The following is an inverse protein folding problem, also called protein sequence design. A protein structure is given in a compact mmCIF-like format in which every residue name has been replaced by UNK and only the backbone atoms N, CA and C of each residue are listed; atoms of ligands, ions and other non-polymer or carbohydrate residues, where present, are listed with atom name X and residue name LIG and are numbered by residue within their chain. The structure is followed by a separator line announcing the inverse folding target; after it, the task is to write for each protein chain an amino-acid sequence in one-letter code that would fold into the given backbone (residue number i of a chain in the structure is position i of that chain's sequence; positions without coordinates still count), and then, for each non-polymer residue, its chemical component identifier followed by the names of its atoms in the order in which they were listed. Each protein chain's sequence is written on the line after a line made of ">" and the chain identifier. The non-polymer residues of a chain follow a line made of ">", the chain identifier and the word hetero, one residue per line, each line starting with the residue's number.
data_IF_527639489922
#
_entry.id   IF_527639489922
#
_cell.length_a   1.000
_cell.length_b   1.000
_cell.length_c   1.000
_cell.angle_alpha   90.00
_cell.angle_beta   90.00
_cell.angle_gamma   90.00
#
_symmetry.space_group_name_H-M   'P 1'
#
loop_
_entity.id
_entity.type
_entity.pdbx_description
1 polymer ?
#
# COMPACT_ATOMS: atom_id res chain seq x y z
N UNK A 1 -21.29 45.27 -21.00
CA UNK A 1 -20.28 44.59 -21.57
C UNK A 1 -19.59 43.72 -20.22
N UNK A 2 -19.85 42.17 -20.74
CA UNK A 2 -18.75 41.32 -20.28
C UNK A 2 -17.89 40.41 -21.26
N UNK A 3 -16.90 40.18 -20.93
CA UNK A 3 -15.57 39.51 -21.44
C UNK A 3 -15.64 37.86 -21.49
N UNK A 4 -16.30 36.93 -22.43
CA UNK A 4 -16.31 35.91 -22.72
C UNK A 4 -14.78 35.15 -22.57
N UNK A 5 -14.53 34.65 -21.80
CA UNK A 5 -13.39 33.66 -21.78
C UNK A 5 -13.70 31.95 -22.18
N UNK A 6 -13.32 31.77 -23.37
CA UNK A 6 -13.72 30.40 -23.70
C UNK A 6 -12.33 29.73 -23.73
N UNK A 7 -12.23 28.87 -22.87
CA UNK A 7 -11.07 27.99 -22.42
C UNK A 7 -11.68 26.46 -23.42
N UNK A 8 -11.11 26.25 -24.46
CA UNK A 8 -10.90 25.42 -25.35
C UNK A 8 -10.64 23.79 -25.18
N UNK A 9 -11.65 22.47 -24.70
CA UNK A 9 -11.47 21.19 -24.57
C UNK A 9 -9.89 20.70 -25.68
N UNK A 10 -8.73 20.48 -25.54
CA UNK A 10 -8.14 19.75 -25.92
C UNK A 10 -8.32 18.44 -25.22
N UNK A 11 -9.35 17.63 -26.65
CA UNK A 11 -9.07 16.00 -26.70
C UNK A 11 -7.93 15.31 -27.09
N UNK A 12 -7.73 14.32 -26.19
CA UNK A 12 -6.89 13.79 -26.86
C UNK A 12 -7.22 12.48 -26.78
N UNK A 13 -7.66 12.08 -28.32
CA UNK A 13 -7.88 10.64 -28.47
C UNK A 13 -6.76 10.05 -28.97
N UNK A 14 -6.55 8.97 -28.10
CA UNK A 14 -5.61 7.92 -28.91
C UNK A 14 -6.06 6.44 -29.60
N UNK A 15 -6.04 6.68 -31.02
CA UNK A 15 -6.40 5.78 -31.80
C UNK A 15 -5.42 4.84 -31.57
N UNK A 16 -6.32 3.29 -30.90
CA UNK A 16 -5.61 2.16 -31.87
C UNK A 16 -5.40 1.66 -32.94
N UNK A 17 -4.46 1.87 -33.75
CA UNK A 17 -4.45 1.46 -35.02
C UNK A 17 -3.99 -0.05 -34.81
N UNK A 18 -4.84 -0.96 -35.59
CA UNK A 18 -4.41 -2.45 -35.98
C UNK A 18 -3.42 -2.19 -37.03
N UNK A 19 -1.96 -2.86 -37.59
CA UNK A 19 -1.59 -3.38 -38.92
C UNK A 19 -1.93 -4.49 -39.32
N UNK A 20 -2.49 -4.49 -40.02
CA UNK A 20 -2.23 -6.17 -41.02
C UNK A 20 -0.90 -6.50 -41.41
N UNK A 21 -1.15 -7.61 -41.86
CA UNK A 21 -0.26 -8.44 -42.80
C UNK A 21 -0.10 -7.95 -44.33
N UNK A 22 1.02 -7.58 -44.69
CA UNK A 22 1.54 -7.82 -46.38
C UNK A 22 3.13 -8.36 -46.32
N UNK A 23 3.00 -9.52 -46.76
CA UNK A 23 3.20 -9.75 -48.41
C UNK A 23 4.45 -9.10 -49.12
N UNK A 24 5.38 -8.94 -48.97
CA UNK A 24 6.75 -9.72 -50.00
C UNK A 24 6.62 -8.68 -51.12
N UNK A 25 7.93 -7.82 -50.96
CA UNK A 25 8.86 -7.46 -52.62
C UNK A 25 10.03 -7.69 -52.04
N UNK A 26 10.67 -8.14 -53.11
CA UNK A 26 12.01 -8.33 -53.46
C UNK A 26 13.12 -7.22 -53.70
N UNK A 27 13.93 -6.72 -53.48
CA UNK A 27 14.92 -5.67 -54.03
C UNK A 27 16.00 -6.14 -53.79
N UNK A 28 16.87 -6.29 -54.89
CA UNK A 28 18.17 -6.70 -54.53
C UNK A 28 19.28 -5.92 -54.48
N UNK A 29 19.84 -5.85 -53.36
CA UNK A 29 21.50 -5.05 -53.00
C UNK A 29 22.41 -6.39 -53.24
N UNK A 30 23.35 -5.91 -54.05
CA UNK A 30 25.02 -6.65 -54.16
C UNK A 30 25.72 -6.69 -53.34
N UNK A 31 26.71 -7.73 -53.14
CA UNK A 31 27.40 -7.68 -51.60
C UNK A 31 28.88 -7.27 -52.19
N UNK A 32 28.93 -5.76 -51.33
CA UNK A 32 29.75 -5.20 -51.69
C UNK A 32 31.57 -5.67 -50.60
N UNK A 33 32.46 -6.45 -51.47
CA UNK A 33 33.47 -7.15 -50.48
C UNK A 33 34.68 -6.16 -50.20
N UNK A 34 35.35 -6.73 -49.13
CA UNK A 34 36.11 -5.78 -48.61
C UNK A 34 36.04 -5.92 -47.40
N UNK A 35 37.14 -6.54 -46.26
CA UNK A 35 38.55 -6.25 -46.23
C UNK A 35 38.58 -7.11 -44.90
N UNK A 36 38.92 -8.19 -44.94
CA UNK A 36 39.67 -8.98 -43.53
C UNK A 36 40.44 -8.84 -42.97
N UNK A 37 39.82 -8.31 -41.60
CA UNK A 37 40.94 -8.22 -40.21
C UNK A 37 41.03 -9.29 -39.65
N UNK A 38 41.42 -10.35 -40.00
CA UNK A 38 41.81 -11.67 -39.33
C UNK A 38 42.06 -11.53 -38.03
N UNK A 39 41.02 -11.05 -36.94
CA UNK A 39 40.96 -11.81 -35.54
C UNK A 39 41.13 -12.75 -35.54
N UNK A 40 42.36 -13.95 -35.57
CA UNK A 40 42.45 -15.12 -35.19
C UNK A 40 42.87 -15.03 -33.68
N UNK A 41 42.27 -15.43 -32.49
CA UNK A 41 42.53 -16.39 -31.46
C UNK A 41 41.29 -15.31 -30.36
N UNK A 42 40.60 -16.14 -30.22
CA UNK A 42 39.95 -16.77 -28.89
C UNK A 42 38.76 -17.09 -29.01
N UNK A 43 38.45 -18.18 -30.09
CA UNK A 43 37.12 -19.21 -30.14
C UNK A 43 37.48 -20.54 -29.44
N UNK A 44 37.68 -20.39 -28.30
CA UNK A 44 37.26 -21.64 -27.22
C UNK A 44 36.21 -21.66 -26.66
N UNK A 45 35.49 -22.34 -26.47
CA UNK A 45 34.10 -22.50 -25.96
C UNK A 45 33.86 -22.66 -24.67
N UNK A 46 34.49 -21.42 -23.81
CA UNK A 46 34.69 -21.58 -22.41
C UNK A 46 35.08 -20.61 -21.84
N UNK A 47 34.63 -19.47 -21.89
CA UNK A 47 34.15 -17.75 -21.79
C UNK A 47 33.57 -17.36 -21.55
N UNK A 48 31.90 -17.71 -21.57
CA UNK A 48 30.61 -16.76 -20.96
C UNK A 48 30.46 -16.82 -19.90
N UNK A 49 29.87 -15.63 -19.11
CA UNK A 49 29.66 -15.36 -18.13
C UNK A 49 28.75 -16.45 -17.37
N UNK A 50 28.14 -17.04 -18.25
CA UNK A 50 26.79 -18.38 -18.09
C UNK A 50 27.13 -19.68 -17.82
N UNK A 51 28.78 -19.91 -18.01
CA UNK A 51 29.81 -21.38 -18.14
C UNK A 51 30.22 -21.21 -16.76
N UNK A 52 30.38 -19.99 -15.56
CA UNK A 52 31.07 -19.89 -14.62
C UNK A 52 30.49 -21.19 -13.58
N UNK A 53 31.50 -21.63 -12.35
CA UNK A 53 30.60 -21.83 -11.23
C UNK A 53 29.25 -21.62 -11.03
N UNK A 54 28.64 -22.85 -10.39
CA UNK A 54 27.17 -21.77 -9.46
C UNK A 54 27.09 -20.90 -8.28
N UNK A 55 28.29 -21.39 -7.92
CA UNK A 55 28.68 -20.48 -6.52
C UNK A 55 29.16 -19.11 -7.31
N UNK A 56 29.84 -18.80 -8.20
CA UNK A 56 30.43 -17.15 -8.51
C UNK A 56 28.63 -16.76 -9.31
N UNK A 57 28.05 -17.60 -10.03
CA UNK A 57 27.11 -16.97 -10.45
C UNK A 57 26.04 -16.60 -9.42
N UNK A 58 26.05 -17.36 -8.12
CA UNK A 58 24.94 -17.02 -6.94
C UNK A 58 25.01 -15.89 -6.49
N UNK A 59 27.06 -15.44 -6.33
CA UNK A 59 27.61 -14.20 -5.88
C UNK A 59 27.51 -13.24 -6.48
N UNK A 60 27.46 -13.70 -7.95
CA UNK A 60 26.87 -12.33 -8.54
C UNK A 60 25.68 -11.61 -8.90
N UNK A 61 24.76 -12.65 -9.31
CA UNK A 61 23.07 -12.60 -9.16
C UNK A 61 22.44 -12.03 -7.62
N UNK A 62 23.20 -12.21 -6.77
CA UNK A 62 22.87 -11.73 -5.24
C UNK A 62 22.96 -10.00 -5.42
N UNK A 63 24.14 -9.52 -6.07
CA UNK A 63 24.35 -8.15 -6.28
C UNK A 63 22.95 -7.58 -7.34
N UNK A 64 22.42 -8.38 -7.96
CA UNK A 64 21.79 -7.51 -8.97
C UNK A 64 19.96 -7.28 -8.35
N UNK A 65 19.83 -6.05 -8.97
CA UNK A 65 17.88 -5.79 -8.66
C UNK A 65 17.57 -6.04 -9.52
N UNK A 66 16.13 -6.64 -9.53
CA UNK A 66 14.66 -7.02 -9.77
C UNK A 66 14.85 -6.71 -11.35
N UNK A 67 15.03 -5.64 -11.49
CA UNK A 67 15.04 -5.28 -13.12
C UNK A 67 15.89 -5.76 -13.83
N UNK A 68 17.25 -5.77 -13.58
CA UNK A 68 18.78 -6.53 -13.89
C UNK A 68 18.24 -7.86 -13.67
N UNK A 69 17.83 -8.18 -13.38
CA UNK A 69 17.28 -10.15 -12.90
C UNK A 69 16.26 -10.19 -14.50
N UNK A 70 15.42 -9.43 -14.09
CA UNK A 70 14.31 -9.56 -15.42
C UNK A 70 14.90 -9.07 -16.46
N UNK A 71 15.50 -8.12 -16.84
CA UNK A 71 16.53 -7.98 -18.12
C UNK A 71 17.57 -8.97 -18.64
N UNK A 72 18.02 -9.50 -17.35
CA UNK A 72 18.61 -11.02 -17.91
C UNK A 72 18.40 -12.20 -18.32
N UNK A 73 16.92 -12.51 -17.99
CA UNK A 73 15.94 -13.07 -18.30
C UNK A 73 15.77 -13.32 -20.32
N UNK A 74 15.92 -11.92 -20.46
CA UNK A 74 15.39 -11.40 -22.36
C UNK A 74 16.36 -11.82 -23.11
N UNK A 75 17.85 -12.07 -22.15
CA UNK A 75 19.04 -11.83 -22.89
C UNK A 75 19.56 -13.12 -23.90
N UNK A 76 18.97 -14.47 -22.99
CA UNK A 76 19.22 -15.69 -23.40
C UNK A 76 18.51 -16.67 -22.41
N UNK A 77 18.18 -18.02 -23.54
CA UNK A 77 17.56 -19.09 -22.96
C UNK A 77 18.13 -19.78 -22.20
N UNK A 78 19.67 -19.70 -21.59
CA UNK A 78 20.46 -20.09 -20.70
C UNK A 78 19.77 -19.24 -19.42
N UNK A 79 19.97 -18.08 -19.22
CA UNK A 79 20.18 -17.46 -18.08
C UNK A 79 18.53 -16.90 -17.73
N UNK A 80 17.72 -17.31 -18.69
CA UNK A 80 16.29 -17.73 -18.71
C UNK A 80 16.03 -18.69 -17.65
N UNK A 81 16.87 -19.83 -18.19
CA UNK A 81 16.60 -21.25 -17.36
C UNK A 81 17.53 -21.00 -15.47
N UNK A 82 18.53 -20.43 -15.80
CA UNK A 82 19.05 -19.85 -14.44
C UNK A 82 18.36 -19.48 -13.50
N UNK A 83 18.02 -18.46 -14.09
CA UNK A 83 16.78 -17.74 -13.22
C UNK A 83 15.27 -18.04 -12.83
N UNK A 84 14.65 -18.75 -13.65
CA UNK A 84 13.11 -19.39 -13.60
C UNK A 84 12.94 -20.04 -12.63
N UNK A 85 13.92 -20.98 -12.32
CA UNK A 85 14.10 -22.38 -11.25
C UNK A 85 15.37 -22.38 -10.76
N UNK A 86 15.59 -23.02 -9.67
CA UNK A 86 16.85 -23.39 -9.09
C UNK A 86 17.21 -22.42 -7.55
N UNK A 87 18.50 -22.68 -7.08
CA UNK A 87 19.43 -22.40 -6.09
C UNK A 87 19.52 -21.02 -5.81
N UNK A 88 20.06 -20.20 -7.44
CA UNK A 88 20.46 -18.74 -7.32
C UNK A 88 19.63 -18.13 -7.07
N UNK A 89 17.94 -18.10 -7.65
CA UNK A 89 16.72 -17.26 -7.11
C UNK A 89 16.60 -17.50 -5.85
N UNK A 90 16.76 -18.80 -5.09
CA UNK A 90 16.97 -18.91 -4.05
C UNK A 90 17.31 -18.21 -3.03
N UNK A 91 18.94 -17.78 -3.16
CA UNK A 91 19.71 -17.32 -2.85
C UNK A 91 19.73 -15.86 -2.95
N UNK A 92 19.40 -15.43 -4.11
CA UNK A 92 19.05 -13.67 -4.26
C UNK A 92 17.94 -13.44 -3.35
N UNK A 93 17.03 -14.25 -3.36
CA UNK A 93 16.01 -13.79 -2.37
C UNK A 93 16.07 -13.81 -0.78
N UNK A 94 17.24 -14.78 -0.41
CA UNK A 94 17.38 -14.29 0.90
C UNK A 94 18.92 -13.15 1.60
N UNK A 95 19.87 -13.84 0.71
CA UNK A 95 20.69 -12.76 0.65
C UNK A 95 20.68 -11.51 0.87
N UNK A 96 20.00 -11.03 -0.04
CA UNK A 96 19.89 -9.50 -0.52
C UNK A 96 18.71 -8.29 -0.03
N UNK A 97 17.99 -9.19 0.97
CA UNK A 97 16.96 -8.56 1.81
C UNK A 97 16.18 -7.77 1.03
N UNK A 98 16.14 -8.33 -0.75
CA UNK A 98 14.53 -7.76 -1.28
C UNK A 98 13.27 -8.27 -0.62
N UNK A 99 13.46 -9.45 -0.14
CA UNK A 99 11.97 -9.88 0.38
C UNK A 99 11.98 -10.05 2.03
N UNK A 100 11.26 -9.15 2.91
CA UNK A 100 11.14 -9.27 3.77
C UNK A 100 10.90 -10.55 4.50
N UNK A 101 11.92 -11.00 5.81
CA UNK A 101 11.61 -12.65 6.33
C UNK A 101 10.10 -12.90 6.81
N UNK A 102 9.61 -11.95 7.24
CA UNK A 102 8.05 -12.02 7.45
C UNK A 102 7.23 -12.64 6.42
N UNK A 103 7.46 -11.89 5.32
CA UNK A 103 6.84 -12.49 4.34
C UNK A 103 7.11 -13.81 3.77
N UNK A 104 7.83 -14.16 3.79
CA UNK A 104 8.88 -15.44 3.98
C UNK A 104 8.26 -16.67 4.90
N UNK A 105 7.67 -16.32 5.68
CA UNK A 105 7.33 -16.64 7.10
C UNK A 105 5.73 -17.17 6.52
N UNK A 106 4.89 -16.11 6.41
CA UNK A 106 3.43 -15.84 5.63
C UNK A 106 3.48 -16.69 4.67
N UNK A 107 4.11 -17.05 3.32
CA UNK A 107 4.00 -17.31 2.01
C UNK A 107 4.96 -18.24 1.98
N UNK A 108 5.37 -19.70 2.71
CA UNK A 108 5.90 -20.98 2.41
C UNK A 108 6.00 -20.93 0.79
N UNK A 109 7.35 -20.75 0.40
CA UNK A 109 7.82 -21.70 -1.02
C UNK A 109 7.79 -23.13 -0.71
N UNK A 110 6.97 -23.35 -2.12
CA UNK A 110 7.57 -25.13 -2.55
C UNK A 110 8.67 -24.97 -3.38
N UNK A 111 9.54 -26.35 -2.86
CA UNK A 111 10.60 -26.47 -3.74
C UNK A 111 10.15 -27.54 -5.31
N UNK A 112 10.66 -27.12 -6.07
CA UNK A 112 11.62 -26.12 -6.64
C UNK A 112 11.06 -24.17 -6.56
N UNK A 113 11.56 -23.37 -6.24
CA UNK A 113 11.41 -22.22 -6.04
C UNK A 113 11.33 -21.87 -7.34
N UNK A 114 10.25 -20.95 -7.75
CA UNK A 114 10.18 -20.66 -9.46
C UNK A 114 9.91 -19.08 -9.66
N UNK A 115 10.32 -18.43 -10.69
CA UNK A 115 10.28 -16.53 -10.08
C UNK A 115 9.24 -15.92 -10.42
N UNK A 116 8.35 -16.98 -10.77
CA UNK A 116 7.21 -16.73 -10.69
C UNK A 116 6.43 -16.05 -9.14
N UNK A 117 7.11 -16.88 -7.89
CA UNK A 117 7.03 -16.74 -6.64
C UNK A 117 7.61 -15.59 -6.10
N UNK A 118 8.80 -14.95 -6.62
CA UNK A 118 9.49 -14.03 -6.21
C UNK A 118 8.99 -12.83 -6.44
N UNK A 119 8.69 -12.97 -8.01
CA UNK A 119 7.63 -11.31 -8.35
C UNK A 119 6.61 -11.12 -7.82
N UNK A 120 5.57 -12.16 -7.05
CA UNK A 120 4.16 -12.66 -5.97
C UNK A 120 5.02 -11.39 -5.07
N UNK A 121 6.13 -12.35 -4.29
CA UNK A 121 6.05 -11.85 -2.96
C UNK A 121 6.33 -10.09 -3.21
N UNK A 122 7.78 -9.65 -4.29
CA UNK A 122 7.72 -8.64 -4.66
C UNK A 122 6.80 -7.43 -4.73
N UNK A 123 5.67 -8.02 -5.45
CA UNK A 123 4.61 -7.03 -5.48
C UNK A 123 4.13 -6.76 -4.36
N UNK A 124 3.83 -8.08 -3.48
CA UNK A 124 2.80 -7.82 -2.30
C UNK A 124 3.73 -6.71 -1.17
N UNK A 125 4.88 -7.03 -1.86
CA UNK A 125 6.12 -5.89 -0.14
C UNK A 125 5.48 -4.33 -1.06
N UNK A 126 6.14 -4.70 -2.54
CA UNK A 126 5.26 -3.32 -3.11
C UNK A 126 4.19 -2.66 -2.72
N UNK A 127 3.43 -3.47 -2.62
CA UNK A 127 2.28 -3.13 -2.54
C UNK A 127 1.44 -2.31 -1.11
N UNK A 128 2.36 -3.44 0.08
CA UNK A 128 2.11 -2.78 1.45
C UNK A 128 2.90 -1.52 1.91
N UNK A 129 4.08 -1.71 1.22
CA UNK A 129 5.11 -0.20 1.40
C UNK A 129 3.82 1.09 1.08
N UNK A 130 4.13 0.80 -0.36
CA UNK A 130 2.89 2.04 -1.15
C UNK A 130 1.94 2.15 -0.54
N UNK A 131 1.41 1.47 0.16
CA UNK A 131 -0.18 1.71 1.09
C UNK A 131 0.33 2.10 2.62
N UNK A 132 1.43 1.59 3.02
CA UNK A 132 2.08 2.60 4.25
C UNK A 132 2.12 3.86 3.69
N UNK A 133 2.80 3.86 3.45
CA UNK A 133 3.04 5.49 2.33
C UNK A 133 1.75 6.50 2.75
N UNK A 134 0.41 6.08 1.84
CA UNK A 134 -0.57 6.39 1.42
C UNK A 134 -1.04 6.71 2.78
N UNK A 135 -0.88 5.52 3.97
CA UNK A 135 -1.70 6.07 5.14
C UNK A 135 -1.58 6.83 6.27
N UNK A 136 0.51 7.08 6.06
CA UNK A 136 0.71 7.81 6.88
C UNK A 136 0.78 9.34 6.11
N UNK A 137 0.59 9.54 5.04
CA UNK A 137 0.06 10.74 4.48
C UNK A 137 -0.99 11.24 4.83
N UNK A 138 -1.93 10.08 4.63
CA UNK A 138 -3.69 10.57 5.33
C UNK A 138 -3.10 11.02 6.71
N UNK A 139 -2.61 10.00 7.21
CA UNK A 139 -2.69 10.43 9.03
C UNK A 139 -2.45 12.06 8.52
N UNK A 140 -0.96 12.25 8.33
CA UNK A 140 -0.26 13.55 8.16
C UNK A 140 -1.49 14.92 7.98
N UNK A 141 -2.40 14.28 6.79
CA UNK A 141 -3.38 15.28 6.49
C UNK A 141 -4.69 15.78 7.27
N UNK A 142 -5.13 14.92 7.31
CA UNK A 142 -6.52 14.71 7.99
C UNK A 142 -5.88 15.12 9.31
N UNK A 143 -5.33 14.21 9.83
CA UNK A 143 -5.20 14.40 11.48
C UNK A 143 -3.57 14.83 11.83
N UNK A 144 -3.16 14.99 12.01
CA UNK A 144 -1.54 15.70 12.57
C UNK A 144 -2.03 17.08 12.25
N UNK A 145 -2.00 17.57 10.57
CA UNK A 145 -2.08 19.11 10.21
C UNK A 145 -3.12 19.60 10.74
N UNK A 146 -4.38 19.14 11.01
CA UNK A 146 -5.70 19.45 11.59
C UNK A 146 -5.63 19.66 13.01
N UNK A 147 -4.78 18.90 13.93
CA UNK A 147 -4.97 18.95 15.22
C UNK A 147 -3.79 19.53 15.84
N UNK A 148 -2.74 19.95 15.31
CA UNK A 148 -1.53 20.60 15.40
C UNK A 148 -1.16 22.28 15.33
N UNK A 149 -2.41 22.42 14.11
CA UNK A 149 -2.61 23.89 13.84
C UNK A 149 -3.63 24.41 14.67
N UNK A 150 -4.79 23.53 15.50
CA UNK A 150 -5.54 23.77 16.33
C UNK A 150 -4.80 24.31 17.68
N UNK A 151 -3.71 23.85 18.04
CA UNK A 151 -2.97 23.94 19.51
C UNK A 151 -1.91 25.17 18.93
N UNK A 152 -2.01 25.60 17.58
CA UNK A 152 -1.19 26.94 17.80
C UNK A 152 0.43 26.50 17.31
N UNK A 153 0.92 25.14 17.64
CA UNK A 153 2.16 24.98 17.85
C UNK A 153 3.10 25.06 16.37
N UNK A 154 2.29 25.37 15.57
CA UNK A 154 2.88 25.68 14.02
C UNK A 154 2.11 26.43 13.24
N UNK A 155 3.36 27.61 12.65
CA UNK A 155 3.22 28.35 12.06
C UNK A 155 3.03 28.22 10.54
N UNK A 156 3.86 27.06 10.40
CA UNK A 156 4.47 27.00 9.00
C UNK A 156 4.32 25.46 8.22
N UNK A 157 3.51 25.32 7.53
CA UNK A 157 3.36 23.78 6.67
C UNK A 157 4.58 23.03 6.38
N UNK A 158 5.41 24.17 5.74
CA UNK A 158 6.03 22.99 5.27
C UNK A 158 7.19 23.00 7.22
N UNK A 159 7.56 23.03 7.76
CA UNK A 159 8.02 23.11 9.05
C UNK A 159 7.60 21.57 9.67
N UNK A 160 5.87 21.61 9.78
CA UNK A 160 5.30 20.26 10.06
C UNK A 160 5.67 19.46 9.23
N UNK A 161 5.81 19.28 7.88
CA UNK A 161 6.01 17.95 7.31
C UNK A 161 7.31 17.98 7.52
N UNK A 162 8.66 18.41 7.66
CA UNK A 162 9.64 18.10 7.75
C UNK A 162 10.02 17.48 9.01
N UNK A 163 9.08 17.75 10.06
CA UNK A 163 9.57 17.55 11.40
C UNK A 163 8.61 15.62 11.80
N UNK A 164 7.44 15.74 10.77
CA UNK A 164 6.76 14.49 10.65
C UNK A 164 7.48 13.64 9.86
N UNK A 165 8.75 13.99 9.16
CA UNK A 165 8.80 12.58 7.73
C UNK A 165 9.50 11.17 9.02
N UNK A 166 10.14 11.79 10.03
CA UNK A 166 11.07 10.69 10.24
C UNK A 166 10.03 9.70 11.28
N UNK A 167 8.96 10.14 11.70
CA UNK A 167 7.55 9.65 12.54
C UNK A 167 6.85 8.53 11.23
N UNK A 168 7.23 9.40 10.47
CA UNK A 168 6.40 8.83 9.16
C UNK A 168 7.25 7.75 8.58
N UNK A 169 8.34 7.77 8.44
CA UNK A 169 8.81 6.61 8.17
C UNK A 169 8.77 5.19 9.20
N UNK A 170 9.27 5.56 10.37
CA UNK A 170 9.01 4.74 11.80
C UNK A 170 7.63 3.56 11.47
N UNK A 171 6.86 4.92 11.76
CA UNK A 171 5.39 4.13 11.31
C UNK A 171 4.94 3.09 10.30
N UNK A 172 5.31 3.48 9.01
CA UNK A 172 5.37 2.95 7.98
C UNK A 172 6.29 1.65 8.07
N UNK A 173 7.36 1.30 8.99
CA UNK A 173 8.38 0.20 9.22
C UNK A 173 7.60 -1.22 10.11
N UNK A 174 6.89 -0.01 10.82
CA UNK A 174 5.82 -0.83 12.08
C UNK A 174 4.86 -0.82 11.04
N UNK A 175 4.35 -0.69 10.20
CA UNK A 175 2.61 -0.63 9.66
C UNK A 175 3.46 -1.53 8.36
N UNK A 176 4.04 -2.21 7.87
CA UNK A 176 4.36 -2.79 6.56
C UNK A 176 4.33 -4.47 6.97
N UNK A 177 5.07 -4.82 8.02
CA UNK A 177 4.76 -6.26 8.63
C UNK A 177 3.06 -6.65 8.62
N UNK A 178 2.44 -6.11 9.33
CA UNK A 178 0.84 -6.20 9.71
C UNK A 178 0.40 -6.01 8.88
N UNK A 179 0.59 -5.26 7.78
CA UNK A 179 -0.43 -4.70 6.24
C UNK A 179 0.06 -6.30 5.82
N UNK A 180 1.18 -6.82 5.86
CA UNK A 180 1.24 -7.98 4.91
C UNK A 180 0.84 -9.08 5.29
N UNK A 181 0.57 -9.11 6.88
CA UNK A 181 -0.19 -9.82 7.41
C UNK A 181 -1.62 -10.34 7.46
N UNK A 182 -2.13 -8.69 7.37
CA UNK A 182 -3.46 -9.08 6.89
C UNK A 182 -3.84 -9.18 5.26
N UNK A 183 -2.96 -8.66 4.61
CA UNK A 183 -3.04 -9.37 2.99
C UNK A 183 -2.80 -10.70 3.04
N UNK A 184 -2.10 -11.10 3.90
CA UNK A 184 -2.02 -13.03 3.73
C UNK A 184 -3.17 -13.87 3.97
N UNK A 185 -3.67 -12.94 5.27
CA UNK A 185 -5.15 -13.33 5.58
C UNK A 185 -6.07 -13.53 4.85
N UNK A 186 -6.24 -11.80 4.28
CA UNK A 186 -6.99 -11.77 3.21
C UNK A 186 -7.32 -12.81 1.99
N UNK A 187 -6.05 -13.00 1.36
CA UNK A 187 -5.57 -14.08 -0.17
C UNK A 187 -6.39 -15.36 1.27
N UNK A 188 -5.90 -15.75 1.86
CA UNK A 188 -6.28 -16.90 2.32
C UNK A 188 -7.81 -17.17 2.94
N UNK A 189 -8.26 -16.21 3.72
CA UNK A 189 -10.01 -16.19 3.32
C UNK A 189 -10.62 -16.56 2.29
N UNK A 190 -10.25 -15.62 1.25
CA UNK A 190 -10.50 -15.80 -0.28
C UNK A 190 -10.70 -17.11 -0.83
N UNK A 191 -9.48 -17.92 -0.65
CA UNK A 191 -9.25 -19.24 -1.26
C UNK A 191 -9.64 -20.02 -0.53
N UNK A 192 -10.25 -20.16 0.47
CA UNK A 192 -10.83 -20.86 1.67
C UNK A 192 -12.17 -20.94 1.36
N UNK A 193 -12.69 -19.54 1.34
CA UNK A 193 -14.42 -18.78 0.84
C UNK A 193 -14.53 -19.68 -0.22
N UNK A 194 -14.05 -19.52 -1.06
CA UNK A 194 -14.16 -20.24 -2.59
C UNK A 194 -14.43 -21.81 -3.26
N UNK A 195 -13.44 -21.84 -2.32
CA UNK A 195 -13.42 -23.79 -1.90
C UNK A 195 -14.87 -24.07 -1.16
N UNK A 196 -15.10 -23.31 -0.44
CA UNK A 196 -15.87 -23.96 0.16
C UNK A 196 -17.37 -23.41 -0.44
N UNK A 197 -17.62 -22.20 -1.30
CA UNK A 197 -18.83 -22.32 -2.09
C UNK A 197 -18.83 -23.38 -3.28
N UNK A 198 -17.35 -23.63 -3.76
CA UNK A 198 -17.52 -24.70 -4.82
C UNK A 198 -17.80 -25.85 -4.52
N UNK A 199 -17.71 -26.01 -3.01
CA UNK A 199 -17.47 -27.87 -2.51
C UNK A 199 -19.17 -27.81 -1.89
N UNK A 200 -19.89 -27.00 -1.89
CA UNK A 200 -21.28 -27.18 -1.17
C UNK A 200 -22.51 -27.39 -2.28
N UNK A 201 -23.38 -27.71 -3.06
CA UNK A 201 -24.60 -28.18 -3.61
C UNK A 201 -25.75 -27.35 -2.86
N UNK A 202 -25.44 -26.82 -1.58
CA UNK A 202 -26.67 -26.34 -0.87
C UNK A 202 -27.17 -24.41 -0.75
N UNK A 203 -28.17 -24.50 -0.65
CA UNK A 203 -28.44 -22.97 -1.04
C UNK A 203 -28.77 -22.45 0.45
N UNK A 204 -28.63 -23.18 1.56
CA UNK A 204 -28.62 -22.14 3.07
C UNK A 204 -27.42 -21.31 3.24
N UNK A 205 -28.20 -20.06 3.50
CA UNK A 205 -27.10 -19.34 4.61
C UNK A 205 -26.31 -19.14 5.39
N UNK A 206 -27.23 -19.93 5.78
CA UNK A 206 -26.88 -20.21 7.82
C UNK A 206 -25.84 -21.49 7.71
N UNK A 207 -25.66 -22.44 6.62
CA UNK A 207 -24.63 -22.92 6.31
C UNK A 207 -23.43 -22.71 5.57
N UNK A 208 -23.14 -22.09 5.20
CA UNK A 208 -22.49 -21.19 4.51
C UNK A 208 -22.06 -20.36 5.37
N UNK A 209 -22.64 -19.62 6.11
CA UNK A 209 -21.86 -18.71 7.59
C UNK A 209 -21.11 -19.20 8.02
N UNK A 210 -21.93 -20.64 8.25
CA UNK A 210 -20.11 -21.20 9.59
C UNK A 210 -19.43 -22.43 9.13
N UNK A 211 -19.57 -22.47 7.65
CA UNK A 211 -18.50 -23.40 6.98
C UNK A 211 -17.71 -22.63 6.77
N UNK A 212 -17.72 -21.27 6.30
CA UNK A 212 -16.89 -19.43 6.28
C UNK A 212 -15.88 -19.64 7.83
N UNK A 213 -16.84 -19.36 8.82
CA UNK A 213 -16.32 -19.42 10.05
C UNK A 213 -15.54 -20.85 10.20
N UNK A 214 -15.90 -22.15 10.18
CA UNK A 214 -14.95 -22.94 10.61
C UNK A 214 -13.66 -22.92 10.12
N UNK A 215 -13.53 -22.42 8.81
CA UNK A 215 -12.27 -22.21 8.05
C UNK A 215 -11.53 -20.96 8.45
N UNK A 216 -12.14 -20.07 8.54
CA UNK A 216 -11.43 -18.97 9.25
C UNK A 216 -11.06 -19.07 10.67
N UNK A 217 -11.78 -20.33 11.59
CA UNK A 217 -10.98 -20.77 12.63
C UNK A 217 -10.14 -21.42 12.52
N UNK A 218 -10.12 -22.46 11.61
CA UNK A 218 -8.96 -23.33 11.00
C UNK A 218 -7.18 -22.79 11.10
N UNK A 219 -7.47 -21.35 10.06
CA UNK A 219 -6.66 -20.15 9.78
C UNK A 219 -6.42 -19.58 10.78
N UNK A 220 -6.64 -19.27 11.91
CA UNK A 220 -6.61 -18.47 12.86
C UNK A 220 -5.61 -19.42 13.90
N UNK A 221 -5.78 -20.46 14.01
CA UNK A 221 -4.46 -21.37 14.77
C UNK A 221 -3.24 -21.41 14.03
N UNK A 222 -3.08 -20.97 13.01
CA UNK A 222 -1.94 -20.57 12.60
C UNK A 222 -1.20 -19.21 12.72
N UNK A 223 -1.86 -18.59 13.57
CA UNK A 223 -1.34 -17.36 14.18
C UNK A 223 -0.96 -16.67 15.38
N UNK A 224 0.00 -17.06 15.99
CA UNK A 224 0.21 -16.00 17.28
C UNK A 224 -0.60 -15.40 17.79
N UNK A 225 -1.45 -15.10 18.85
CA UNK A 225 -2.07 -14.34 19.44
C UNK A 225 -1.69 -12.84 19.58
N UNK A 226 -0.37 -12.49 19.57
CA UNK A 226 0.36 -10.98 19.32
C UNK A 226 -0.34 -10.75 18.41
N UNK A 227 0.65 -11.43 16.98
CA UNK A 227 0.05 -10.87 16.19
C UNK A 227 -1.06 -10.71 15.38
N UNK A 228 -2.41 -11.83 16.30
CA UNK A 228 -3.86 -11.34 16.18
C UNK A 228 -4.30 -10.11 16.56
N UNK A 229 -3.57 -9.53 17.70
CA UNK A 229 -4.25 -8.50 18.07
C UNK A 229 -3.42 -7.45 17.12
N UNK A 230 -2.27 -7.43 16.63
CA UNK A 230 -1.70 -6.07 15.79
C UNK A 230 -2.37 -6.03 14.50
N UNK A 231 -2.76 -7.44 14.02
CA UNK A 231 -3.43 -7.61 12.70
C UNK A 231 -5.00 -6.69 12.77
N UNK A 232 -5.31 -6.87 14.12
CA UNK A 232 -6.96 -6.70 14.74
C UNK A 232 -6.96 -4.73 14.60
N UNK A 233 -6.04 -4.24 15.32
CA UNK A 233 -5.73 -3.29 15.47
C UNK A 233 -5.56 -2.06 13.96
N UNK A 234 -4.98 -2.68 13.04
CA UNK A 234 -4.51 -2.04 11.83
C UNK A 234 -5.78 -2.25 11.29
N UNK A 235 -6.71 -3.30 11.35
CA UNK A 235 -7.90 -3.87 10.60
C UNK A 235 -9.30 -2.46 11.09
N UNK A 236 -9.17 -2.31 12.56
CA UNK A 236 -9.79 -1.02 13.06
C UNK A 236 -9.71 0.04 12.58
N UNK A 237 -8.24 0.61 12.53
CA UNK A 237 -7.79 1.85 11.49
C UNK A 237 -8.07 1.32 10.44
N UNK A 238 -8.67 0.79 9.38
CA UNK A 238 -8.56 0.12 7.90
C UNK A 238 -10.21 0.94 8.04
N UNK A 239 -10.26 0.23 9.06
CA UNK A 239 -12.24 0.17 8.95
C UNK A 239 -12.41 1.57 9.07
N UNK A 240 -12.28 2.42 10.19
CA UNK A 240 -12.54 3.51 10.40
C UNK A 240 -11.77 4.80 9.07
N UNK A 241 -11.09 4.61 9.15
CA UNK A 241 -10.32 5.27 7.61
C UNK A 241 -11.13 5.25 6.31
N UNK A 242 -11.52 3.68 5.96
CA UNK A 242 -12.40 3.11 4.68
C UNK A 242 -13.66 4.28 5.25
N UNK A 243 -14.32 4.20 5.83
CA UNK A 243 -15.94 5.03 6.62
C UNK A 243 -15.04 6.70 6.40
N UNK A 244 -14.02 7.30 6.56
CA UNK A 244 -13.85 8.37 6.32
C UNK A 244 -13.78 9.17 5.14
N UNK A 245 -13.15 7.86 3.83
CA UNK A 245 -13.06 8.17 2.29
C UNK A 245 -13.77 7.20 1.63
N UNK A 246 -14.60 6.38 1.62
CA UNK A 246 -16.16 6.05 1.23
C UNK A 246 -17.24 6.81 1.81
N UNK A 247 -17.49 7.03 2.73
CA UNK A 247 -18.62 7.56 3.23
C UNK A 247 -18.68 8.89 3.36
N UNK A 248 -19.70 9.59 3.54
CA UNK A 248 -19.82 11.11 3.51
C UNK A 248 -19.42 11.48 5.22
N UNK A 249 -18.87 12.84 4.98
CA UNK A 249 -18.73 13.31 6.59
C UNK A 249 -19.83 13.46 7.40
N UNK A 250 -20.26 13.14 8.53
CA UNK A 250 -21.23 13.22 9.21
C UNK A 250 -21.80 14.63 9.19
N UNK A 251 -20.68 15.17 9.91
CA UNK A 251 -21.08 16.70 10.40
C UNK A 251 -20.87 17.53 8.92
N UNK A 252 -21.12 17.32 7.64
CA UNK A 252 -21.40 18.04 6.66
C UNK A 252 -23.30 18.54 6.74
N UNK A 253 -23.16 20.31 6.40
CA UNK A 253 -24.50 20.66 6.20
C UNK A 253 -25.21 20.30 4.49
N UNK A 254 -26.28 19.82 4.56
CA UNK A 254 -27.21 19.92 3.75
C UNK A 254 -27.06 20.02 2.32
N UNK A 255 -26.82 21.42 2.47
CA UNK A 255 -25.86 22.47 1.45
C UNK A 255 -24.76 22.02 0.47
N UNK A 256 -23.97 22.32 1.45
CA UNK A 256 -22.35 21.34 1.71
C UNK A 256 -22.38 20.70 1.12
N UNK A 257 -23.23 19.11 1.40
CA UNK A 257 -22.74 17.96 0.97
C UNK A 257 -23.48 18.28 -0.98
N UNK A 258 -24.29 19.35 -0.85
CA UNK A 258 -25.01 19.38 -2.57
C UNK A 258 -23.86 19.39 -3.51
N UNK A 259 -23.18 20.65 -2.63
CA UNK A 259 -22.24 21.43 -3.73
C UNK A 259 -21.03 20.85 -3.79
N UNK A 260 -20.87 19.65 -3.06
CA UNK A 260 -19.54 18.50 -2.82
C UNK A 260 -20.33 17.51 -4.06
N UNK A 261 -21.27 17.30 -4.43
CA UNK A 261 -22.05 16.50 -5.14
C UNK A 261 -22.07 15.15 -4.54
N UNK A 262 -22.27 14.98 -3.04
CA UNK A 262 -22.77 13.86 -2.13
C UNK A 262 -24.04 13.49 -2.31
N UNK A 263 -24.39 12.90 -3.35
CA UNK A 263 -26.19 12.69 -3.59
C UNK A 263 -26.85 11.19 -2.33
N UNK A 264 -27.78 11.60 -1.96
CA UNK A 264 -28.87 11.19 -0.71
C UNK A 264 -28.19 9.79 -0.50
N UNK A 265 -28.14 8.87 -1.82
CA UNK A 265 -28.54 7.33 -1.89
C UNK A 265 -27.39 6.14 -2.02
N UNK A 266 -26.01 7.32 -1.63
CA UNK A 266 -25.12 6.45 -2.01
C UNK A 266 -24.23 6.78 -0.64
N UNK A 267 -24.29 5.39 0.24
CA UNK A 267 -23.22 4.56 1.05
C UNK A 267 -22.88 3.68 0.49
N UNK A 268 -21.60 3.32 0.53
CA UNK A 268 -20.77 1.96 -0.23
C UNK A 268 -21.70 1.24 1.02
N UNK A 269 -21.96 -0.06 0.76
CA UNK A 269 -22.29 -0.90 1.97
C UNK A 269 -20.84 -1.32 2.53
N UNK A 270 -21.02 -1.65 3.46
CA UNK A 270 -19.41 -2.08 4.18
C UNK A 270 -19.03 -3.69 3.34
N UNK A 271 -20.22 -4.20 3.56
CA UNK A 271 -20.44 -5.82 2.58
C UNK A 271 -20.13 -5.60 1.07
N UNK A 272 -19.83 -4.51 0.25
CA UNK A 272 -19.36 -4.17 -0.92
C UNK A 272 -17.67 -3.75 -0.64
N UNK A 273 -17.73 -3.05 0.17
CA UNK A 273 -16.40 -3.17 0.24
C UNK A 273 -15.38 -4.00 0.79
N UNK A 274 -15.78 -4.67 1.85
CA UNK A 274 -15.28 -6.20 2.00
C UNK A 274 -15.16 -7.16 1.06
N UNK A 275 -16.27 -7.54 0.74
CA UNK A 275 -16.16 -8.46 -0.91
C UNK A 275 -14.98 -7.79 -2.01
N UNK A 276 -15.08 -6.33 -1.70
CA UNK A 276 -13.76 -5.88 -2.64
C UNK A 276 -12.52 -6.14 -2.26
N UNK A 277 -11.99 -6.06 -0.83
CA UNK A 277 -11.05 -5.91 -0.32
C UNK A 277 -10.73 -7.54 -0.62
N UNK A 278 -12.06 -8.57 -0.27
CA UNK A 278 -11.37 -10.18 -0.22
C UNK A 278 -10.98 -10.85 -1.55
N UNK A 279 -11.90 -10.12 -2.60
CA UNK A 279 -11.84 -10.57 -4.02
C UNK A 279 -11.03 -9.89 -4.97
N UNK A 280 -11.19 -8.93 -5.13
CA UNK A 280 -10.85 -7.56 -6.10
C UNK A 280 -9.38 -7.18 -6.32
N UNK A 281 -8.45 -7.78 -4.82
CA UNK A 281 -7.13 -7.31 -5.17
C UNK A 281 -6.50 -6.83 -3.58
N UNK A 282 -7.18 -7.23 -2.47
CA UNK A 282 -6.68 -6.93 -1.01
C UNK A 282 -6.52 -5.33 -0.57
N UNK A 283 -5.25 -5.04 -0.35
CA UNK A 283 -4.81 -4.29 0.04
C UNK A 283 -4.23 -2.91 -1.40
N UNK A 284 -4.33 -3.67 -2.40
CA UNK A 284 -4.30 -3.11 -3.77
C UNK A 284 -5.59 -1.80 -3.75
N UNK A 285 -6.88 -2.51 -3.37
CA UNK A 285 -8.25 -1.79 -3.97
C UNK A 285 -7.66 -0.50 -2.71
N UNK A 286 -7.10 -0.93 -1.44
CA UNK A 286 -7.07 0.63 -0.73
C UNK A 286 -6.06 1.45 -1.25
N UNK A 287 -5.05 0.98 -1.57
CA UNK A 287 -4.17 1.63 -2.07
C UNK A 287 -4.58 3.26 -3.16
N UNK A 288 -5.49 2.29 -4.54
CA UNK A 288 -5.90 2.96 -5.63
C UNK A 288 -6.84 3.41 -4.99
N UNK A 289 -7.77 3.24 -3.81
CA UNK A 289 -8.94 4.48 -3.51
C UNK A 289 -8.28 5.38 -2.91
N UNK A 290 -6.92 5.13 -1.87
CA UNK A 290 -6.35 6.40 -1.11
C UNK A 290 -5.64 7.56 -2.50
N UNK A 291 -5.37 7.00 -3.70
CA UNK A 291 -4.84 8.07 -4.55
C UNK A 291 -6.03 8.20 -5.65
N UNK A 292 -7.23 7.99 -5.64
CA UNK A 292 -8.33 8.93 -5.59
C UNK A 292 -8.37 9.82 -5.28
N UNK A 293 -8.66 10.98 -5.63
CA UNK A 293 -8.60 12.05 -4.83
C UNK A 293 -10.60 12.25 -4.63
N UNK A 294 -11.50 12.31 -5.03
CA UNK A 294 -12.89 12.23 -5.07
C UNK A 294 -13.25 11.12 -4.89
N UNK A 295 -14.74 11.37 -3.96
CA UNK A 295 -15.40 9.80 -3.42
C UNK A 295 -15.75 9.39 -4.66
N UNK A 296 -16.27 9.83 -5.64
CA UNK A 296 -17.12 9.64 -6.80
C UNK A 296 -15.90 8.85 -7.65
N UNK A 297 -14.79 9.27 -7.87
CA UNK A 297 -13.74 8.74 -8.38
C UNK A 297 -13.60 7.40 -7.90
N UNK A 298 -13.15 7.13 -6.56
CA UNK A 298 -13.05 5.98 -5.45
C UNK A 298 -14.30 4.68 -5.72
N UNK A 299 -15.52 5.43 -5.65
CA UNK A 299 -16.76 4.66 -6.17
C UNK A 299 -16.49 3.70 -7.42
N UNK A 300 -16.09 4.73 -8.51
CA UNK A 300 -16.47 4.28 -9.67
C UNK A 300 -14.66 3.51 -9.87
N UNK A 301 -14.21 3.65 -9.31
CA UNK A 301 -12.74 2.66 -9.30
C UNK A 301 -13.44 0.97 -8.74
N UNK A 302 -14.00 1.68 -7.47
CA UNK A 302 -14.55 0.04 -6.92
C UNK A 302 -15.53 -0.52 -7.99
N UNK A 303 -16.25 -0.32 -7.92
CA UNK A 303 -17.57 -0.82 -8.73
C UNK A 303 -17.02 -1.13 -10.12
N UNK A 304 -15.63 -0.91 -10.76
CA UNK A 304 -15.32 -0.87 -12.12
C UNK A 304 -14.47 -2.42 -12.30
N UNK A 305 -13.58 -2.38 -10.68
CA UNK A 305 -13.09 -3.67 -10.46
C UNK A 305 -14.22 -4.99 -10.12
N UNK A 306 -15.29 -5.00 -8.88
CA UNK A 306 -15.92 -5.88 -8.87
C UNK A 306 -16.66 -6.00 -9.96
N UNK A 307 -17.04 -5.25 -10.72
CA UNK A 307 -18.02 -5.63 -12.29
C UNK A 307 -16.70 -6.12 -13.10
N UNK A 308 -15.45 -5.95 -13.37
CA UNK A 308 -14.61 -6.71 -13.66
C UNK A 308 -14.73 -8.35 -13.54
N UNK A 309 -14.35 -8.83 -12.61
CA UNK A 309 -14.38 -9.71 -12.08
C UNK A 309 -15.87 -10.74 -12.23
N UNK A 310 -17.22 -10.25 -12.83
CA UNK A 310 -18.47 -10.54 -12.55
C UNK A 310 -18.40 -11.32 -14.01
N UNK A 311 -19.11 -12.78 -14.05
CA UNK A 311 -19.35 -13.06 -15.14
C UNK A 311 -19.91 -12.57 -16.53
N UNK A 312 -20.76 -11.50 -15.87
CA UNK A 312 -21.62 -10.49 -16.61
C UNK A 312 -21.23 -9.26 -17.05
N UNK A 313 -19.45 -8.75 -16.51
CA UNK A 313 -19.21 -7.89 -16.61
C UNK A 313 -18.58 -7.69 -17.64
N UNK A 314 -17.43 -8.55 -17.88
CA UNK A 314 -16.53 -8.50 -19.11
C UNK A 314 -15.83 -10.47 -20.12
N UNK A 315 -15.80 -10.14 -21.07
CA UNK A 315 -15.25 -11.65 -21.62
C UNK A 315 -14.15 -12.00 -20.89
N UNK A 316 -13.45 -11.32 -20.34
CA UNK A 316 -12.29 -12.14 -19.36
C UNK A 316 -12.20 -11.95 -17.96
N UNK A 317 -13.16 -12.03 -17.75
CA UNK A 317 -13.34 -11.84 -16.01
C UNK A 317 -13.08 -13.02 -15.62
N UNK A 318 -12.75 -14.38 -16.05
CA UNK A 318 -11.57 -15.28 -15.05
C UNK A 318 -10.48 -14.96 -15.60
N UNK A 319 -9.74 -14.13 -16.69
CA UNK A 319 -8.18 -13.99 -16.68
C UNK A 319 -8.02 -12.85 -15.14
N UNK A 320 -8.80 -12.41 -15.09
CA UNK A 320 -8.75 -11.33 -13.76
C UNK A 320 -8.98 -12.32 -12.15
N UNK A 321 -9.53 -13.37 -11.85
CA UNK A 321 -9.32 -14.23 -11.09
C UNK A 321 -8.29 -15.13 -11.15
N UNK A 322 -7.46 -15.14 -12.08
CA UNK A 322 -6.15 -15.82 -12.27
C UNK A 322 -5.02 -15.12 -11.89
N UNK A 323 -5.09 -13.53 -12.32
CA UNK A 323 -4.28 -12.72 -12.30
C UNK A 323 -4.19 -12.47 -10.39
N UNK A 324 -5.02 -13.14 -9.91
CA UNK A 324 -5.18 -12.98 -8.31
C UNK A 324 -5.09 -13.89 -7.58
N UNK A 325 -4.07 -15.24 -8.50
CA UNK A 325 -4.11 -16.17 -7.86
C UNK A 325 -5.22 -17.09 -7.29
N UNK A 326 -6.60 -16.91 -7.63
CA UNK A 326 -7.60 -17.29 -7.22
C UNK A 326 -7.73 -18.33 -7.97
N UNK A 327 -8.48 -19.25 -7.96
CA UNK A 327 -8.50 -20.47 -8.75
C UNK A 327 -9.99 -20.04 -9.45
N UNK A 328 -10.44 -19.63 -10.94
CA UNK A 328 -11.41 -19.06 -11.23
C UNK A 328 -12.75 -19.76 -11.24
N UNK A 329 -13.57 -19.34 -9.88
CA UNK A 329 -14.41 -20.03 -9.84
C UNK A 329 -15.73 -20.34 -10.81
N UNK A 330 -16.59 -21.34 -10.62
CA UNK A 330 -17.80 -21.44 -11.58
C UNK A 330 -18.47 -19.93 -11.84
N UNK A 331 -19.03 -19.77 -12.71
CA UNK A 331 -20.05 -18.72 -12.92
C UNK A 331 -21.12 -17.78 -11.99
N UNK A 332 -21.55 -19.02 -11.84
CA UNK A 332 -22.56 -19.46 -10.50
C UNK A 332 -21.75 -18.78 -9.02
N UNK A 333 -20.80 -19.26 -8.76
CA UNK A 333 -19.92 -19.07 -7.36
C UNK A 333 -19.36 -17.65 -7.81
N UNK A 334 -18.95 -17.21 -8.83
CA UNK A 334 -18.19 -16.03 -8.92
C UNK A 334 -19.96 -14.78 -8.69
N UNK A 335 -20.50 -15.50 -9.12
CA UNK A 335 -22.09 -13.89 -9.12
C UNK A 335 -22.23 -14.39 -7.45
N UNK A 336 -22.93 -15.42 -7.01
CA UNK A 336 -22.76 -15.19 -5.35
C UNK A 336 -21.64 -14.49 -4.48
N UNK A 337 -20.19 -15.07 -4.70
CA UNK A 337 -19.71 -14.32 -3.96
C UNK A 337 -19.25 -12.77 -3.99
N UNK A 338 -19.75 -12.48 -5.01
CA UNK A 338 -19.64 -11.17 -5.76
C UNK A 338 -21.01 -10.10 -5.48
N UNK A 339 -21.97 -10.90 -4.85
CA UNK A 339 -23.28 -10.07 -3.98
C UNK A 339 -23.06 -10.28 -2.96
N UNK A 340 -22.77 -9.11 -2.67
CA UNK A 340 -22.87 -8.26 -0.41
C UNK A 340 -23.87 -9.24 -0.10
N UNK A 341 -23.60 -10.44 0.57
CA UNK A 341 -24.23 -10.49 1.88
C UNK A 341 -24.60 -9.74 2.55
N UNK A 342 -25.83 -9.37 2.93
CA UNK A 342 -26.37 -8.36 3.99
C UNK A 342 -25.50 -8.43 5.36
N UNK A 343 -24.85 -9.33 5.71
CA UNK A 343 -24.29 -9.54 6.75
C UNK A 343 -22.95 -8.84 7.16
N UNK A 344 -22.69 -7.86 7.71
CA UNK A 344 -21.66 -7.13 7.84
C UNK A 344 -20.66 -7.68 8.60
N UNK A 345 -19.09 -7.49 8.83
CA UNK A 345 -17.96 -8.46 9.28
C UNK A 345 -17.90 -9.61 7.97
N UNK A 346 -17.56 -9.47 6.81
CA UNK A 346 -17.30 -10.65 6.22
C UNK A 346 -15.81 -11.28 6.31
N UNK A 347 -14.72 -10.11 6.68
CA UNK A 347 -13.04 -10.38 7.17
C UNK A 347 -12.72 -10.70 8.48
N UNK A 348 -13.64 -10.31 9.54
CA UNK A 348 -13.14 -10.16 10.56
C UNK A 348 -14.73 -10.49 11.93
N UNK A 349 -14.88 -12.22 11.06
CA UNK A 349 -16.47 -12.78 11.44
C UNK A 349 -16.41 -13.01 13.06
N UNK A 350 -17.43 -13.06 13.36
CA UNK A 350 -17.75 -13.29 14.75
C UNK A 350 -16.78 -14.69 15.38
N UNK A 351 -16.01 -15.09 14.78
CA UNK A 351 -15.24 -16.23 15.30
C UNK A 351 -13.85 -15.52 15.69
N UNK A 352 -13.29 -14.22 14.38
CA UNK A 352 -12.72 -14.01 14.79
C UNK A 352 -12.52 -13.62 16.13
N UNK A 353 -14.07 -12.43 16.54
CA UNK A 353 -13.67 -11.99 17.71
C UNK A 353 -13.69 -12.55 18.92
N UNK A 354 -14.35 -13.82 18.91
CA UNK A 354 -14.14 -14.82 19.97
C UNK A 354 -13.02 -15.12 20.01
N UNK A 355 -12.32 -15.56 19.20
CA UNK A 355 -10.70 -15.61 19.47
C UNK A 355 -9.94 -15.42 20.00
N UNK A 356 -10.04 -13.93 19.13
CA UNK A 356 -9.69 -12.64 20.15
C UNK A 356 -10.49 -12.38 21.80
N UNK A 357 -11.25 -12.43 21.58
CA UNK A 357 -12.04 -12.46 23.22
C UNK A 357 -11.63 -13.94 24.26
N UNK A 358 -11.56 -14.62 23.63
CA UNK A 358 -10.83 -16.14 24.53
C UNK A 358 -9.47 -15.72 24.73
N UNK A 359 -8.63 -14.88 24.26
CA UNK A 359 -7.52 -14.38 23.99
C UNK A 359 -7.32 -12.83 25.21
N UNK A 360 -8.45 -12.61 25.28
CA UNK A 360 -8.03 -11.80 26.53
C UNK A 360 -7.83 -10.19 25.81
N UNK A 361 -7.83 -10.18 24.31
CA UNK A 361 -7.15 -9.22 23.37
C UNK A 361 -8.76 -8.28 23.16
N UNK A 362 -9.55 -8.64 23.29
CA UNK A 362 -10.48 -7.85 22.82
C UNK A 362 -11.50 -7.69 24.44
N UNK A 363 -12.32 -7.05 24.73
CA UNK A 363 -13.39 -7.32 26.00
C UNK A 363 -14.89 -7.81 25.13
N UNK A 364 -15.14 -9.04 25.34
CA UNK A 364 -16.46 -9.87 24.88
C UNK A 364 -17.50 -8.81 25.38
N UNK A 365 -18.10 -7.80 24.67
CA UNK A 365 -19.00 -7.47 24.87
C UNK A 365 -20.23 -7.87 23.83
N UNK A 366 -21.34 -8.34 24.23
CA UNK A 366 -22.26 -8.93 23.61
C UNK A 366 -22.81 -8.27 22.72
N UNK A 367 -22.76 -6.88 23.06
CA UNK A 367 -23.45 -6.30 21.74
C UNK A 367 -22.67 -5.60 20.58
N UNK A 368 -22.46 -6.07 19.64
CA UNK A 368 -21.44 -5.78 18.37
C UNK A 368 -20.70 -4.51 18.30
N UNK A 369 -19.16 -5.13 18.81
CA UNK A 369 -18.44 -3.84 18.86
C UNK A 369 -18.56 -2.83 18.23
N UNK A 370 -18.44 -1.60 18.34
CA UNK A 370 -18.39 -1.26 16.87
C UNK A 370 -16.58 -0.65 16.68
N UNK A 371 -16.82 -1.81 15.03
CA UNK A 371 -15.09 -1.80 15.19
C UNK A 371 -14.92 -0.23 14.42
N UNK A 372 -13.61 0.56 14.70
CA UNK A 372 -12.62 1.83 13.89
C UNK A 372 -13.75 2.85 14.50
N UNK A 373 -13.62 2.97 16.28
CA UNK A 373 -14.02 3.70 16.88
C UNK A 373 -13.18 4.76 16.23
N UNK A 374 -13.04 5.99 17.00
CA UNK A 374 -11.96 7.23 16.62
C UNK A 374 -10.68 6.66 18.00
N UNK A 375 -11.34 6.39 18.97
CA UNK A 375 -9.98 5.98 20.26
C UNK A 375 -9.78 4.41 19.76
N UNK A 376 -10.04 3.85 19.24
CA UNK A 376 -9.21 2.66 18.99
C UNK A 376 -8.15 3.06 18.03
N UNK A 377 -8.29 4.10 16.86
CA UNK A 377 -7.73 4.94 15.71
C UNK A 377 -6.46 5.37 16.13
N UNK A 378 -6.79 6.32 17.46
CA UNK A 378 -5.45 6.93 18.37
C UNK A 378 -5.06 6.34 18.78
N UNK A 379 -5.38 5.42 19.51
CA UNK A 379 -4.56 4.38 20.41
C UNK A 379 -3.58 3.30 19.32
N UNK A 380 -4.22 3.20 17.90
CA UNK A 380 -3.08 2.35 17.37
C UNK A 380 -2.19 3.10 16.60
N UNK A 381 -2.58 4.74 16.53
CA UNK A 381 -1.34 5.50 15.66
C UNK A 381 -0.44 5.96 16.79
N UNK A 382 -0.70 5.92 18.07
CA UNK A 382 0.13 6.21 19.41
C UNK A 382 1.01 5.14 19.15
N UNK A 383 0.61 4.13 19.03
CA UNK A 383 1.38 2.83 19.20
C UNK A 383 2.30 3.05 17.91
N UNK A 384 1.77 3.06 17.06
CA UNK A 384 2.71 3.06 15.57
C UNK A 384 3.81 4.15 15.68
N UNK A 385 3.41 5.15 15.86
CA UNK A 385 4.15 6.70 16.28
C UNK A 385 5.54 6.29 17.63
N UNK A 386 5.01 5.51 18.41
CA UNK A 386 6.00 5.78 19.73
C UNK A 386 5.18 6.83 21.17
N UNK A 387 4.40 7.70 20.94
CA UNK A 387 3.92 8.94 21.40
C UNK A 387 2.59 9.24 20.97
N UNK A 388 2.11 10.08 21.50
CA UNK A 388 0.62 11.05 20.94
C UNK A 388 1.23 11.68 20.55
N UNK A 389 0.53 10.99 19.23
CA UNK A 389 0.79 12.17 17.93
C UNK A 389 -0.40 13.23 17.57
N UNK A 390 -1.55 13.37 18.77
CA UNK A 390 -2.52 14.17 18.65
C UNK A 390 -2.05 15.86 19.28
N UNK A 391 -1.21 15.66 20.55
CA UNK A 391 -0.94 16.70 21.34
C UNK A 391 0.72 16.97 21.12
N UNK A 392 1.73 15.85 20.66
CA UNK A 392 2.78 16.39 20.43
C UNK A 392 3.56 15.85 19.27
N UNK A 393 4.87 16.21 19.13
CA UNK A 393 5.94 16.11 17.31
C UNK A 393 7.10 15.35 18.72
N UNK A 394 7.35 14.38 18.05
CA UNK A 394 8.80 14.36 19.18
C UNK A 394 9.68 15.91 19.30
N UNK A 395 10.42 16.28 20.33
CA UNK A 395 11.08 17.24 19.87
C UNK A 395 11.66 16.53 19.53
N UNK A 396 12.60 17.72 18.74
CA UNK A 396 13.89 17.20 17.69
C UNK A 396 14.72 16.52 18.27
N UNK A 397 15.50 15.45 17.72
CA UNK A 397 16.49 14.47 18.14
C UNK A 397 17.47 16.30 17.68
N UNK A 398 18.11 16.48 18.91
CA UNK A 398 18.98 17.30 19.40
C UNK A 398 19.98 16.51 18.44
N UNK A 399 20.54 17.23 17.93
CA UNK A 399 22.04 16.97 16.94
C UNK A 399 22.88 16.93 18.59
N UNK A 400 22.95 15.51 18.21
CA UNK A 400 24.25 14.71 19.20
C UNK A 400 25.06 14.33 18.21
N UNK A 401 25.72 15.25 17.67
CA UNK A 401 26.74 14.81 16.18
C UNK A 401 26.98 16.39 16.12
N UNK A 402 27.04 17.24 17.06
CA UNK A 402 28.46 18.24 16.86
C UNK A 402 29.30 18.24 17.95
N UNK A 403 30.24 17.18 18.57
CA UNK A 403 31.74 17.42 18.69
C UNK A 403 32.52 17.39 17.95
N UNK A 404 33.06 18.46 18.58
CA UNK A 404 34.62 19.12 18.03
C UNK A 404 34.62 20.59 16.95
N UNK A 405 34.88 21.95 17.39
CA UNK A 405 35.10 22.84 16.69
C UNK A 405 34.53 23.76 16.17
N UNK A 406 33.57 24.53 17.15
CA UNK A 406 33.73 26.33 16.86
C UNK A 406 33.62 26.92 17.49
N UNK A 407 34.28 27.77 17.52
CA UNK A 407 35.03 28.97 18.32
C UNK A 407 33.79 29.84 19.04
N UNK A 408 33.46 30.31 20.31
CA UNK A 408 32.73 31.07 21.13
C UNK A 408 32.87 32.32 20.11
N UNK A 409 32.13 33.11 20.49
CA UNK A 409 30.90 34.32 19.69
C UNK A 409 30.15 34.27 18.68
N UNK A 410 29.23 34.31 18.87
CA UNK A 410 28.23 35.19 18.53
C UNK A 410 26.66 36.08 19.36
N UNK A 411 26.71 37.18 19.25
CA UNK A 411 25.98 37.64 20.33
C UNK A 411 24.24 37.18 19.92
N UNK A 412 23.64 37.20 20.93
CA UNK A 412 21.84 37.44 20.90
C UNK A 412 21.85 38.42 22.27
N UNK A 413 21.88 39.48 21.78
CA UNK A 413 21.85 40.82 22.66
C UNK A 413 20.09 40.20 22.44
N UNK A 414 19.53 40.25 23.38
CA UNK A 414 17.95 40.64 24.21
C UNK A 414 18.16 41.82 24.20
N UNK A 415 16.34 42.07 23.17
CA UNK A 415 16.75 43.26 23.05
C UNK A 415 16.41 44.73 24.29
N UNK A 416 16.96 44.86 25.09
CA UNK A 416 16.84 45.67 26.03
C UNK A 416 15.80 47.31 25.98
N UNK A 417 15.03 46.48 26.27
CA UNK A 417 13.83 47.99 26.57
C UNK A 417 14.12 48.84 27.15
N UNK A 418 14.03 50.27 26.50
CA UNK A 418 14.60 51.43 26.52
C UNK A 418 13.31 51.70 27.96
N UNK A 419 13.99 52.20 29.38
CA UNK A 419 13.58 52.39 30.65
C UNK A 419 12.64 53.66 30.84
N UNK A 420 13.04 54.67 29.79
CA UNK A 420 12.41 56.02 30.11
C UNK A 420 11.21 55.83 28.78
N UNK A 421 10.53 55.30 27.92
CA UNK A 421 10.01 55.36 26.55
C UNK A 421 9.67 54.19 26.83
N UNK A 422 9.92 52.87 27.51
CA UNK A 422 9.45 51.57 26.98
C UNK A 422 9.49 51.16 25.12
N UNK A 423 10.20 51.66 24.47
CA UNK A 423 10.28 51.34 22.93
C UNK A 423 11.42 50.31 22.98
N UNK A 424 11.55 49.33 22.12
CA UNK A 424 12.65 48.42 21.76
C UNK A 424 13.78 48.91 21.13
N UNK A 425 14.86 48.89 20.79
CA UNK A 425 16.03 49.16 20.49
C UNK A 425 16.57 50.55 20.31
N UNK A 426 16.83 51.01 21.17
CA UNK A 426 18.18 51.87 21.93
C UNK A 426 17.78 52.10 23.28
N UNK A 427 19.07 52.42 24.00
CA UNK A 427 19.16 52.47 25.41
C UNK A 427 19.10 53.76 25.67
N UNK A 428 18.53 53.79 27.21
CA UNK A 428 18.08 54.96 27.70
C UNK A 428 18.91 56.18 27.81
N UNK A 429 20.09 56.16 27.61
CA UNK A 429 20.87 57.36 27.27
C UNK A 429 20.82 57.51 26.16
N UNK A 430 20.35 56.98 24.65
CA UNK A 430 20.14 57.47 23.49
C UNK A 430 18.44 57.80 23.37
N UNK A 431 17.58 57.67 24.19
CA UNK A 431 16.47 58.32 24.65
C UNK A 431 16.10 59.41 23.81
N UNK A 432 15.43 59.78 22.57
CA UNK A 432 15.45 60.89 21.82
C UNK A 432 14.49 62.17 22.99
N UNK A 433 13.46 61.78 24.13
CA UNK A 433 12.60 61.70 25.08
C UNK A 433 13.48 61.93 26.75
N UNK A 434 14.85 61.87 26.59
CA UNK A 434 15.50 61.93 27.55
C UNK A 434 15.81 63.38 28.89
N UNK A 435 15.39 64.23 27.77
CA UNK A 435 15.92 65.39 27.91
C UNK A 435 14.26 66.26 28.48
N UNK A 436 13.06 65.66 28.23
CA UNK A 436 12.22 66.56 28.43
C UNK A 436 11.35 66.30 30.01
#
# INVERSE_FOLDING_TARGET
>A
MPLRTTLRRISVTAALRRSSKTSIESTHIEPRANNHVRQEGIDGPGSGLLTLPTELLSQIFTTLSLDDICALRLTCRLANHLVSEGDILRTWMHVSSHVEPHLLRLYPYEHPIRFNYVIKQIRRQSIAKQTAALYTAFVYRNIVRVSLSRVGLHFSETKLRCDFAPVAAEMQARMVPLLLTLQHYMETCAVLTLKTYSSTCCDEGQVRSNLRDQATRALLKDYETAELKDMFKIWCFITWMSNQIFNRPSYAGAVERLARGWVFDSKLSTAELECALLYSGGLSVLRDALKCQTMKDRRAMLERKVKAMRPDGTGKWWEIWLTRDLAPPSKEVAIKVLLPETDHDIIFGLDVRTALSRAGVVECSEVHPIIGTVQQCTEFLTEMAGYDLLHRLPPEHSDTNTTADRSEDEDHSEREQCTVCERHGHKAENCPNANQ
#
